data_IF_551454650991
#
_entry.id   IF_551454650991
#
_cell.length_a   1.000
_cell.length_b   1.000
_cell.length_c   1.000
_cell.angle_alpha   90.00
_cell.angle_beta   90.00
_cell.angle_gamma   90.00
#
_symmetry.space_group_name_H-M   'P 1'
#
loop_
_entity.id
_entity.type
_entity.pdbx_description
1 polymer ?
2 polymer ?
3 non-polymer ?
4 non-polymer ?
5 non-polymer ?
6 non-polymer ?
7 water ?
#
# COMPACT_ATOMS: atom_id res chain seq x y z
N UNK A 1 -0.20 11.57 -9.58
CA UNK A 1 1.26 11.50 -9.43
C UNK A 1 1.90 12.64 -10.20
N UNK A 2 2.70 13.44 -9.49
CA UNK A 2 3.41 14.60 -10.01
C UNK A 2 4.89 14.25 -10.24
N UNK A 3 5.38 14.54 -11.45
CA UNK A 3 6.77 14.32 -11.84
C UNK A 3 7.27 12.89 -11.86
N UNK A 4 6.38 11.94 -12.14
CA UNK A 4 6.68 10.51 -12.23
C UNK A 4 6.67 10.03 -13.66
N UNK A 5 6.31 8.74 -13.87
CA UNK A 5 6.24 8.14 -15.21
C UNK A 5 5.11 7.15 -15.35
N UNK A 6 4.79 6.76 -16.59
CA UNK A 6 3.78 5.72 -16.79
C UNK A 6 4.39 4.44 -16.19
N UNK A 7 3.66 3.72 -15.31
CA UNK A 7 4.09 2.43 -14.78
C UNK A 7 3.83 1.46 -15.94
N UNK A 8 4.86 0.83 -16.59
CA UNK A 8 4.58 -0.09 -17.72
C UNK A 8 3.53 -1.11 -17.32
N UNK A 9 2.56 -1.38 -18.20
CA UNK A 9 1.46 -2.30 -17.97
C UNK A 9 1.97 -3.61 -17.30
N UNK A 10 1.41 -3.93 -16.11
CA UNK A 10 1.78 -5.14 -15.35
C UNK A 10 2.92 -4.97 -14.35
N UNK A 11 3.59 -3.79 -14.29
CA UNK A 11 4.69 -3.57 -13.37
C UNK A 11 4.26 -3.00 -12.03
N UNK A 12 2.96 -2.78 -11.83
CA UNK A 12 2.39 -2.35 -10.55
C UNK A 12 1.16 -3.27 -10.42
N UNK A 13 1.33 -4.62 -10.37
CA UNK A 13 0.15 -5.52 -10.47
C UNK A 13 -0.77 -5.55 -9.26
N UNK A 14 -0.33 -4.93 -8.18
CA UNK A 14 -1.12 -4.85 -6.94
C UNK A 14 -1.90 -3.58 -6.89
N UNK A 15 -1.72 -2.67 -7.86
CA UNK A 15 -2.47 -1.41 -7.80
C UNK A 15 -3.98 -1.66 -7.97
N UNK A 16 -4.78 -1.03 -7.12
CA UNK A 16 -6.25 -1.13 -7.15
C UNK A 16 -6.80 0.22 -7.58
N UNK A 17 -7.86 0.19 -8.38
CA UNK A 17 -8.60 1.40 -8.71
C UNK A 17 -9.94 1.30 -7.94
N UNK A 18 -10.26 2.32 -7.12
CA UNK A 18 -11.55 2.30 -6.41
C UNK A 18 -12.56 3.20 -7.13
N UNK A 19 -13.77 2.67 -7.38
CA UNK A 19 -14.84 3.31 -8.12
C UNK A 19 -16.10 3.46 -7.29
N UNK A 20 -16.81 4.56 -7.47
CA UNK A 20 -18.12 4.77 -6.83
C UNK A 20 -19.09 5.33 -7.88
N UNK A 21 -20.16 4.58 -8.18
CA UNK A 21 -21.14 4.89 -9.24
C UNK A 21 -20.39 5.03 -10.58
N UNK A 22 -19.38 4.18 -10.75
CA UNK A 22 -18.50 4.14 -11.92
C UNK A 22 -17.47 5.25 -11.97
N UNK A 23 -17.49 6.19 -11.01
CA UNK A 23 -16.53 7.29 -11.03
C UNK A 23 -15.30 6.97 -10.18
N UNK A 24 -14.14 7.48 -10.61
CA UNK A 24 -12.85 7.32 -9.95
C UNK A 24 -12.91 7.91 -8.54
N UNK A 25 -12.57 7.08 -7.54
CA UNK A 25 -12.59 7.56 -6.15
C UNK A 25 -11.15 7.69 -5.57
N UNK A 26 -10.44 6.58 -5.50
CA UNK A 26 -9.15 6.47 -4.83
C UNK A 26 -8.41 5.28 -5.38
N UNK A 27 -7.20 5.11 -4.88
CA UNK A 27 -6.38 3.94 -5.15
C UNK A 27 -6.50 3.01 -3.97
N UNK A 28 -5.88 1.85 -4.09
CA UNK A 28 -5.85 0.79 -3.10
C UNK A 28 -4.69 -0.13 -3.36
N UNK A 29 -4.46 -1.09 -2.46
CA UNK A 29 -3.38 -2.08 -2.60
C UNK A 29 -3.96 -3.44 -2.34
N UNK A 30 -3.79 -4.37 -3.28
CA UNK A 30 -4.23 -5.77 -3.13
C UNK A 30 -3.19 -6.45 -2.20
N UNK A 31 -3.60 -7.10 -1.09
CA UNK A 31 -2.60 -7.72 -0.21
C UNK A 31 -2.77 -9.27 -0.20
N UNK A 32 -3.85 -9.77 -0.78
CA UNK A 32 -4.16 -11.19 -1.01
C UNK A 32 -5.32 -11.18 -1.95
N UNK A 33 -5.92 -12.36 -2.28
CA UNK A 33 -7.04 -12.41 -3.28
C UNK A 33 -8.38 -11.78 -2.85
N UNK A 34 -8.57 -11.53 -1.52
CA UNK A 34 -9.81 -11.03 -0.93
C UNK A 34 -9.68 -9.63 -0.33
N UNK A 35 -8.48 -9.22 0.09
CA UNK A 35 -8.32 -7.97 0.84
C UNK A 35 -7.53 -6.86 0.15
N UNK A 36 -8.03 -5.65 0.28
CA UNK A 36 -7.46 -4.42 -0.27
C UNK A 36 -7.23 -3.42 0.87
N UNK A 37 -6.07 -2.78 0.88
CA UNK A 37 -5.76 -1.75 1.87
C UNK A 37 -5.85 -0.40 1.15
N UNK A 38 -6.56 0.55 1.75
CA UNK A 38 -6.75 1.89 1.21
C UNK A 38 -6.65 2.92 2.34
N UNK A 39 -7.06 4.19 2.08
CA UNK A 39 -7.08 5.31 3.04
C UNK A 39 -8.50 5.52 3.59
N UNK A 40 -8.64 5.72 4.90
CA UNK A 40 -9.95 5.95 5.52
C UNK A 40 -10.64 7.19 4.98
N UNK A 41 -9.87 8.25 4.71
CA UNK A 41 -10.42 9.52 4.24
C UNK A 41 -11.18 9.41 2.91
N UNK A 42 -10.94 8.34 2.14
CA UNK A 42 -11.59 8.08 0.85
C UNK A 42 -13.06 7.82 0.95
N UNK A 43 -13.54 7.41 2.15
CA UNK A 43 -14.92 7.02 2.42
C UNK A 43 -15.69 8.07 3.18
N UNK A 44 -15.05 9.23 3.45
CA UNK A 44 -15.68 10.32 4.21
C UNK A 44 -17.01 10.80 3.66
N UNK A 45 -17.13 10.91 2.32
CA UNK A 45 -18.38 11.45 1.73
C UNK A 45 -19.18 10.38 1.00
N UNK A 46 -18.94 9.09 1.30
CA UNK A 46 -19.67 8.00 0.62
C UNK A 46 -21.10 7.88 1.16
N UNK A 47 -22.08 7.89 0.24
CA UNK A 47 -23.50 7.69 0.54
C UNK A 47 -23.99 6.37 -0.07
N UNK A 48 -23.52 6.03 -1.29
CA UNK A 48 -23.88 4.77 -1.97
C UNK A 48 -22.85 3.68 -1.70
N UNK A 49 -22.90 3.12 -0.47
CA UNK A 49 -22.00 2.06 0.01
C UNK A 49 -22.05 0.78 -0.81
N UNK A 50 -23.23 0.44 -1.37
CA UNK A 50 -23.45 -0.75 -2.19
C UNK A 50 -22.92 -0.62 -3.63
N UNK A 51 -22.50 0.60 -4.02
CA UNK A 51 -22.01 0.96 -5.35
C UNK A 51 -20.47 1.17 -5.38
N UNK A 52 -19.75 0.51 -4.46
CA UNK A 52 -18.30 0.57 -4.39
C UNK A 52 -17.71 -0.65 -5.10
N UNK A 53 -16.84 -0.39 -6.07
CA UNK A 53 -16.16 -1.42 -6.87
C UNK A 53 -14.63 -1.22 -6.76
N UNK A 54 -13.87 -2.33 -6.67
CA UNK A 54 -12.42 -2.34 -6.74
C UNK A 54 -12.07 -2.99 -8.09
N UNK A 55 -11.22 -2.34 -8.88
CA UNK A 55 -10.78 -2.88 -10.17
C UNK A 55 -9.29 -3.20 -10.04
N UNK A 56 -8.93 -4.47 -10.33
CA UNK A 56 -7.58 -5.01 -10.36
C UNK A 56 -7.13 -5.21 -11.82
N UNK A 57 -5.82 -5.14 -12.06
CA UNK A 57 -5.26 -5.31 -13.40
C UNK A 57 -5.55 -4.15 -14.35
N UNK A 58 -6.00 -3.01 -13.78
CA UNK A 58 -6.23 -1.78 -14.53
C UNK A 58 -4.88 -1.16 -14.89
N UNK A 59 -4.85 -0.47 -16.04
CA UNK A 59 -3.69 0.24 -16.54
C UNK A 59 -4.14 1.55 -17.21
N UNK A 60 -4.88 1.40 -18.33
CA UNK A 60 -5.39 2.51 -19.14
C UNK A 60 -6.89 2.60 -18.93
N UNK A 61 -7.35 3.76 -18.45
CA UNK A 61 -8.76 4.06 -18.14
C UNK A 61 -9.64 4.24 -19.39
N UNK A 62 -9.02 4.56 -20.53
CA UNK A 62 -9.78 4.81 -21.76
C UNK A 62 -10.18 3.55 -22.55
N UNK A 63 -9.48 2.42 -22.33
CA UNK A 63 -9.71 1.16 -23.04
C UNK A 63 -9.81 0.00 -22.09
N UNK A 64 -10.69 -0.97 -22.42
CA UNK A 64 -10.80 -2.24 -21.73
C UNK A 64 -9.92 -3.22 -22.55
N UNK A 65 -8.89 -3.83 -21.93
CA UNK A 65 -8.06 -4.75 -22.69
C UNK A 65 -8.26 -6.21 -22.26
N UNK A 66 -9.12 -6.44 -21.27
CA UNK A 66 -9.42 -7.80 -20.83
C UNK A 66 -8.66 -8.28 -19.61
N UNK A 67 -7.63 -7.52 -19.16
CA UNK A 67 -6.87 -7.87 -17.94
C UNK A 67 -7.53 -7.36 -16.67
N UNK A 68 -8.52 -6.44 -16.80
CA UNK A 68 -9.23 -5.84 -15.67
C UNK A 68 -10.19 -6.84 -15.03
N UNK A 69 -10.22 -6.87 -13.67
CA UNK A 69 -11.17 -7.67 -12.90
C UNK A 69 -11.84 -6.74 -11.91
N UNK A 70 -13.17 -6.78 -11.85
CA UNK A 70 -13.96 -5.90 -10.99
C UNK A 70 -14.56 -6.74 -9.91
N UNK A 71 -14.55 -6.18 -8.69
CA UNK A 71 -15.18 -6.81 -7.55
C UNK A 71 -15.95 -5.79 -6.76
N UNK A 72 -17.14 -6.16 -6.28
CA UNK A 72 -17.92 -5.29 -5.39
C UNK A 72 -17.26 -5.32 -4.02
N UNK A 73 -17.22 -4.19 -3.36
CA UNK A 73 -16.61 -4.13 -2.03
C UNK A 73 -17.69 -4.55 -0.99
N UNK A 74 -17.48 -5.71 -0.30
CA UNK A 74 -18.39 -6.22 0.73
C UNK A 74 -18.33 -5.43 2.06
N UNK A 75 -17.13 -4.93 2.41
CA UNK A 75 -16.92 -4.28 3.68
C UNK A 75 -15.78 -3.29 3.63
N UNK A 76 -15.91 -2.19 4.37
CA UNK A 76 -14.90 -1.14 4.53
C UNK A 76 -14.70 -1.04 6.03
N UNK A 77 -13.50 -1.42 6.49
CA UNK A 77 -13.18 -1.42 7.93
C UNK A 77 -12.22 -0.30 8.24
N UNK A 78 -12.60 0.56 9.14
CA UNK A 78 -11.85 1.73 9.53
C UNK A 78 -11.56 1.75 11.04
N UNK A 79 -10.34 2.17 11.45
CA UNK A 79 -10.04 2.21 12.90
C UNK A 79 -10.92 3.21 13.65
N UNK A 80 -11.31 2.81 14.88
CA UNK A 80 -12.11 3.64 15.79
C UNK A 80 -11.47 5.01 16.07
N UNK A 81 -10.13 5.08 16.01
CA UNK A 81 -9.32 6.28 16.26
C UNK A 81 -9.33 7.30 15.10
N UNK A 82 -9.74 6.88 13.89
CA UNK A 82 -9.81 7.79 12.74
C UNK A 82 -11.01 8.72 12.93
N UNK A 83 -10.79 10.02 12.74
CA UNK A 83 -11.86 11.02 12.82
C UNK A 83 -12.12 11.57 11.39
N UNK A 84 -13.31 11.41 10.81
CA UNK A 84 -13.54 11.96 9.46
C UNK A 84 -13.14 13.44 9.33
N UNK A 85 -12.46 13.75 8.22
CA UNK A 85 -11.96 15.09 7.92
C UNK A 85 -10.58 15.37 8.46
N UNK A 86 -9.98 14.45 9.27
CA UNK A 86 -8.62 14.64 9.83
C UNK A 86 -7.58 13.73 9.14
N UNK A 87 -6.33 13.77 9.61
CA UNK A 87 -5.25 13.08 8.91
C UNK A 87 -4.77 11.79 9.59
N UNK A 88 -4.84 11.72 10.94
CA UNK A 88 -4.40 10.58 11.74
C UNK A 88 -5.17 9.30 11.45
N UNK A 89 -4.49 8.14 11.54
CA UNK A 89 -5.05 6.80 11.37
C UNK A 89 -5.77 6.64 10.03
N UNK A 90 -5.14 7.14 8.97
CA UNK A 90 -5.79 7.15 7.66
C UNK A 90 -5.55 5.82 6.92
N UNK A 91 -6.31 4.80 7.34
CA UNK A 91 -6.24 3.44 6.81
C UNK A 91 -7.64 2.85 6.73
N UNK A 92 -7.89 2.08 5.68
CA UNK A 92 -9.15 1.39 5.49
C UNK A 92 -8.79 0.01 4.99
N UNK A 93 -9.46 -1.00 5.51
CA UNK A 93 -9.29 -2.38 5.06
C UNK A 93 -10.57 -2.81 4.37
N UNK A 94 -10.45 -3.27 3.10
CA UNK A 94 -11.58 -3.60 2.26
C UNK A 94 -11.69 -5.08 1.92
N UNK A 95 -12.88 -5.67 2.17
CA UNK A 95 -13.18 -7.07 1.86
C UNK A 95 -13.92 -7.12 0.54
N UNK A 96 -13.41 -7.91 -0.43
CA UNK A 96 -14.08 -8.06 -1.73
C UNK A 96 -15.10 -9.17 -1.56
N UNK A 97 -16.27 -9.08 -2.25
CA UNK A 97 -17.32 -10.10 -2.13
C UNK A 97 -16.81 -11.49 -2.51
N UNK A 98 -16.05 -11.57 -3.63
CA UNK A 98 -15.42 -12.77 -4.16
C UNK A 98 -13.95 -12.49 -4.45
N UNK A 99 -13.05 -13.52 -4.35
CA UNK A 99 -11.63 -13.28 -4.63
C UNK A 99 -11.35 -12.98 -6.10
N UNK A 100 -10.29 -12.20 -6.32
CA UNK A 100 -9.79 -11.92 -7.66
C UNK A 100 -8.94 -13.13 -8.04
N UNK A 101 -8.82 -13.36 -9.34
CA UNK A 101 -8.01 -14.46 -9.82
C UNK A 101 -6.64 -13.86 -10.12
N UNK A 102 -5.60 -14.42 -9.51
CA UNK A 102 -4.25 -13.91 -9.78
C UNK A 102 -3.79 -14.35 -11.17
N UNK A 103 -3.18 -13.40 -11.91
CA UNK A 103 -2.71 -13.55 -13.30
C UNK A 103 -1.43 -12.73 -13.38
N UNK A 104 -0.81 -12.64 -14.57
CA UNK A 104 0.39 -11.82 -14.80
C UNK A 104 0.17 -10.34 -14.47
N UNK A 105 -1.07 -9.88 -14.57
CA UNK A 105 -1.46 -8.49 -14.36
C UNK A 105 -2.13 -8.22 -12.99
N UNK A 106 -2.48 -9.30 -12.23
CA UNK A 106 -3.13 -9.21 -10.91
C UNK A 106 -2.33 -10.04 -9.91
N UNK A 107 -1.57 -9.33 -9.05
CA UNK A 107 -0.69 -9.89 -8.04
C UNK A 107 -0.74 -9.04 -6.74
N UNK A 108 -0.87 -9.65 -5.54
CA UNK A 108 -0.82 -8.84 -4.29
C UNK A 108 0.55 -8.36 -3.90
N UNK A 109 0.58 -7.26 -3.14
CA UNK A 109 1.78 -6.73 -2.54
C UNK A 109 1.85 -7.41 -1.15
N UNK A 110 3.05 -7.79 -0.66
CA UNK A 110 3.20 -8.43 0.65
C UNK A 110 2.93 -7.48 1.79
N UNK A 111 2.01 -7.83 2.68
CA UNK A 111 1.81 -7.09 3.91
C UNK A 111 2.93 -7.67 4.83
N UNK A 112 3.94 -6.88 5.24
CA UNK A 112 5.03 -7.45 6.04
C UNK A 112 4.62 -7.64 7.50
N UNK A 113 5.45 -8.34 8.27
CA UNK A 113 5.23 -8.48 9.70
C UNK A 113 5.75 -7.17 10.30
N UNK A 114 5.20 -6.76 11.41
CA UNK A 114 5.56 -5.47 12.04
C UNK A 114 7.05 -5.28 12.28
N UNK A 115 7.68 -6.17 13.05
CA UNK A 115 9.10 -6.05 13.42
C UNK A 115 10.01 -5.90 12.19
N UNK A 116 9.80 -6.75 11.18
CA UNK A 116 10.54 -6.68 9.92
C UNK A 116 10.33 -5.32 9.25
N UNK A 117 9.09 -4.84 9.23
CA UNK A 117 8.79 -3.54 8.61
C UNK A 117 9.51 -2.38 9.37
N UNK A 118 9.44 -2.39 10.72
CA UNK A 118 10.07 -1.34 11.57
C UNK A 118 11.58 -1.36 11.56
N UNK A 119 12.18 -2.54 11.65
CA UNK A 119 13.63 -2.65 11.75
C UNK A 119 14.33 -2.71 10.41
N UNK A 120 13.67 -3.21 9.34
CA UNK A 120 14.36 -3.33 8.07
C UNK A 120 13.75 -2.47 6.97
N UNK A 121 12.42 -2.56 6.71
CA UNK A 121 11.81 -1.80 5.59
C UNK A 121 11.84 -0.30 5.84
N UNK A 122 11.64 0.15 7.09
CA UNK A 122 11.70 1.56 7.51
C UNK A 122 13.00 2.27 7.10
N UNK A 123 14.08 1.49 6.86
CA UNK A 123 15.40 2.02 6.50
C UNK A 123 15.75 1.86 5.03
N UNK A 124 14.84 1.31 4.19
CA UNK A 124 15.07 1.29 2.73
C UNK A 124 14.69 2.74 2.32
N UNK A 125 15.63 3.50 1.76
CA UNK A 125 15.40 4.91 1.44
C UNK A 125 14.29 5.15 0.41
N UNK A 126 14.42 4.51 -0.75
CA UNK A 126 13.49 4.71 -1.85
C UNK A 126 12.41 3.65 -1.91
N UNK A 127 11.19 4.10 -2.26
CA UNK A 127 10.00 3.29 -2.43
C UNK A 127 9.17 3.87 -3.56
N UNK A 128 8.30 3.06 -4.11
CA UNK A 128 7.44 3.47 -5.21
C UNK A 128 6.05 3.82 -4.75
N UNK A 129 5.55 4.96 -5.24
CA UNK A 129 4.19 5.48 -5.03
C UNK A 129 3.50 5.54 -6.39
N UNK A 130 2.22 5.10 -6.48
CA UNK A 130 1.51 5.01 -7.77
C UNK A 130 0.03 5.38 -7.74
N UNK A 131 -0.52 5.70 -8.92
CA UNK A 131 -1.94 6.02 -9.05
C UNK A 131 -2.34 6.74 -10.31
N UNK A 132 -3.65 6.96 -10.44
CA UNK A 132 -4.24 7.68 -11.58
C UNK A 132 -4.66 9.09 -11.15
N UNK A 133 -4.01 9.62 -10.12
CA UNK A 133 -4.31 10.93 -9.60
C UNK A 133 -3.85 12.05 -10.51
N UNK A 134 -4.03 13.28 -10.03
CA UNK A 134 -3.65 14.50 -10.74
C UNK A 134 -2.19 14.47 -11.15
N UNK A 135 -1.90 14.95 -12.37
CA UNK A 135 -0.53 15.01 -12.88
C UNK A 135 0.16 16.27 -12.42
N UNK A 136 -0.64 17.22 -11.92
CA UNK A 136 -0.25 18.53 -11.41
C UNK A 136 -1.25 18.94 -10.35
N UNK A 137 -0.80 19.81 -9.45
CA UNK A 137 -1.70 20.41 -8.47
C UNK A 137 -2.72 21.25 -9.28
N UNK A 138 -4.01 20.99 -9.08
CA UNK A 138 -5.13 21.64 -9.77
C UNK A 138 -5.08 21.32 -11.27
N UNK A 139 -4.64 20.10 -11.56
CA UNK A 139 -4.52 19.62 -12.92
C UNK A 139 -5.38 18.42 -13.22
N UNK A 140 -5.30 17.97 -14.45
CA UNK A 140 -6.02 16.80 -14.89
C UNK A 140 -5.41 15.53 -14.26
N UNK A 141 -6.23 14.51 -14.12
CA UNK A 141 -5.86 13.21 -13.56
C UNK A 141 -5.30 12.40 -14.72
N UNK A 142 -4.55 11.32 -14.42
CA UNK A 142 -3.94 10.48 -15.45
C UNK A 142 -4.87 9.41 -16.00
N UNK A 143 -4.75 9.11 -17.32
CA UNK A 143 -5.47 8.03 -18.01
C UNK A 143 -4.69 6.71 -17.91
N UNK A 144 -3.37 6.79 -17.77
CA UNK A 144 -2.53 5.62 -17.62
C UNK A 144 -1.90 5.65 -16.25
N UNK A 145 -1.79 4.48 -15.60
CA UNK A 145 -1.23 4.37 -14.27
C UNK A 145 0.15 4.98 -14.20
N UNK A 146 0.34 5.86 -13.19
CA UNK A 146 1.60 6.55 -12.99
C UNK A 146 2.31 6.04 -11.75
N UNK A 147 3.66 6.08 -11.76
CA UNK A 147 4.55 5.64 -10.70
C UNK A 147 5.68 6.65 -10.45
N UNK A 148 6.04 6.82 -9.18
CA UNK A 148 7.09 7.71 -8.71
C UNK A 148 7.95 7.08 -7.61
N UNK A 149 9.27 7.28 -7.70
CA UNK A 149 10.24 6.84 -6.72
C UNK A 149 10.44 7.97 -5.73
N UNK A 150 10.22 7.70 -4.43
CA UNK A 150 10.37 8.74 -3.42
C UNK A 150 11.29 8.35 -2.24
N UNK A 151 12.10 9.28 -1.69
CA UNK A 151 12.90 8.92 -0.50
C UNK A 151 12.12 9.16 0.80
N UNK A 152 12.26 8.26 1.77
CA UNK A 152 11.60 8.39 3.07
C UNK A 152 12.42 9.30 4.00
N UNK A 153 11.74 10.02 4.90
CA UNK A 153 12.41 10.90 5.85
C UNK A 153 12.05 10.50 7.25
N UNK A 154 12.99 10.72 8.21
CA UNK A 154 12.69 10.50 9.63
C UNK A 154 11.85 11.70 10.00
N UNK A 155 10.83 11.53 10.83
CA UNK A 155 9.89 12.60 11.17
C UNK A 155 10.62 13.89 11.63
N UNK A 156 11.72 13.77 12.44
CA UNK A 156 12.52 14.91 12.89
C UNK A 156 13.07 15.70 11.71
N UNK A 157 13.70 15.00 10.73
CA UNK A 157 14.26 15.63 9.52
C UNK A 157 13.17 16.25 8.66
N UNK A 158 12.00 15.57 8.58
CA UNK A 158 10.83 16.06 7.82
C UNK A 158 10.37 17.39 8.41
N UNK A 159 10.18 17.45 9.74
CA UNK A 159 9.74 18.65 10.46
C UNK A 159 10.70 19.84 10.28
N UNK A 160 12.02 19.58 10.34
CA UNK A 160 13.08 20.59 10.18
C UNK A 160 13.13 21.10 8.75
N UNK A 161 13.03 20.17 7.76
CA UNK A 161 13.05 20.45 6.31
C UNK A 161 11.77 21.07 5.74
N UNK A 162 10.68 21.08 6.53
CA UNK A 162 9.40 21.63 6.09
C UNK A 162 9.21 23.09 6.50
N UNK A 163 8.84 23.95 5.52
CA UNK A 163 8.59 25.38 5.64
C UNK A 163 7.59 25.77 6.75
N UNK A 168 -1.34 23.93 10.14
CA UNK A 168 -0.63 22.78 9.58
C UNK A 168 -0.63 21.58 10.55
N UNK A 169 -1.15 20.38 10.12
CA UNK A 169 -1.20 19.23 11.05
C UNK A 169 0.17 18.64 11.40
N UNK A 170 0.22 17.94 12.56
CA UNK A 170 1.41 17.30 13.07
C UNK A 170 1.64 15.95 12.37
N UNK A 171 2.91 15.55 12.22
CA UNK A 171 3.26 14.23 11.69
C UNK A 171 3.34 13.30 12.91
N UNK A 172 2.33 12.42 13.08
CA UNK A 172 2.25 11.52 14.22
C UNK A 172 3.11 10.30 14.01
N UNK A 173 3.13 9.41 15.01
CA UNK A 173 3.83 8.13 14.98
C UNK A 173 3.13 7.19 13.98
N UNK A 174 1.90 7.55 13.53
CA UNK A 174 1.07 6.78 12.59
C UNK A 174 1.25 7.24 11.14
N UNK A 175 2.24 8.10 10.93
CA UNK A 175 2.57 8.68 9.62
C UNK A 175 4.07 8.66 9.38
N UNK A 176 4.46 8.95 8.13
CA UNK A 176 5.85 9.15 7.74
C UNK A 176 5.87 10.08 6.53
N UNK A 177 6.97 10.82 6.32
CA UNK A 177 7.16 11.70 5.17
C UNK A 177 7.98 11.00 4.14
N UNK A 178 7.69 11.30 2.87
CA UNK A 178 8.43 10.78 1.75
C UNK A 178 8.22 11.73 0.56
N UNK A 179 9.29 11.93 -0.18
CA UNK A 179 9.26 12.77 -1.35
C UNK A 179 10.32 13.83 -1.40
N UNK A 180 9.92 14.99 -1.97
CA UNK A 180 10.81 16.11 -2.21
C UNK A 180 10.15 17.44 -1.82
N UNK A 181 10.96 18.42 -1.41
CA UNK A 181 10.53 19.76 -1.01
C UNK A 181 10.73 20.81 -2.12
N UNK A 182 11.26 20.41 -3.29
CA UNK A 182 11.56 21.33 -4.38
C UNK A 182 10.38 21.63 -5.34
N UNK A 183 9.22 21.00 -5.09
CA UNK A 183 8.01 21.17 -5.88
C UNK A 183 7.95 20.41 -7.21
N UNK A 184 8.85 19.45 -7.43
CA UNK A 184 8.95 18.71 -8.69
C UNK A 184 8.21 17.38 -8.75
N UNK A 185 8.23 16.62 -7.62
CA UNK A 185 7.72 15.26 -7.52
C UNK A 185 6.91 15.03 -6.23
N UNK A 186 5.79 14.31 -6.35
CA UNK A 186 4.88 14.01 -5.24
C UNK A 186 3.70 13.17 -5.70
N UNK A 187 2.97 12.56 -4.75
CA UNK A 187 1.70 11.91 -5.07
C UNK A 187 0.64 13.03 -4.90
N UNK A 188 -0.54 12.83 -5.41
CA UNK A 188 -1.54 13.89 -5.39
C UNK A 188 -2.82 13.35 -4.78
N UNK A 189 -3.84 14.21 -4.58
CA UNK A 189 -5.11 13.86 -3.92
C UNK A 189 -5.86 12.64 -4.58
N UNK A 190 -5.81 12.51 -5.90
CA UNK A 190 -6.42 11.37 -6.58
C UNK A 190 -5.65 10.05 -6.45
N UNK A 191 -4.45 10.10 -5.81
CA UNK A 191 -3.62 8.92 -5.54
C UNK A 191 -3.90 8.32 -4.17
N UNK A 192 -4.67 9.03 -3.31
CA UNK A 192 -5.06 8.62 -1.95
C UNK A 192 -5.45 7.16 -1.89
N UNK A 193 -4.96 6.45 -0.88
CA UNK A 193 -5.30 5.04 -0.69
C UNK A 193 -4.40 4.08 -1.43
N UNK A 194 -3.56 4.62 -2.30
CA UNK A 194 -2.64 3.86 -3.12
C UNK A 194 -1.40 3.42 -2.37
N UNK A 195 -0.61 2.53 -2.98
CA UNK A 195 0.59 2.03 -2.27
C UNK A 195 1.82 2.89 -2.27
N UNK A 196 2.57 2.73 -1.17
CA UNK A 196 3.95 3.14 -0.97
C UNK A 196 4.60 1.75 -0.80
N UNK A 197 5.23 1.25 -1.86
CA UNK A 197 5.80 -0.09 -2.00
C UNK A 197 7.31 -0.10 -1.83
N UNK A 198 7.84 -0.91 -0.90
CA UNK A 198 9.28 -1.01 -0.56
C UNK A 198 9.90 -2.36 -0.99
N UNK A 199 11.00 -2.31 -1.75
CA UNK A 199 11.68 -3.51 -2.24
C UNK A 199 12.77 -3.92 -1.26
N UNK A 200 12.84 -5.23 -0.95
CA UNK A 200 13.87 -5.76 -0.07
C UNK A 200 14.18 -7.17 -0.51
N UNK A 201 15.41 -7.39 -1.00
CA UNK A 201 15.93 -8.70 -1.41
C UNK A 201 15.00 -9.46 -2.40
N UNK A 202 14.65 -8.78 -3.51
CA UNK A 202 13.85 -9.34 -4.58
C UNK A 202 12.33 -9.42 -4.40
N UNK A 203 11.81 -8.85 -3.28
CA UNK A 203 10.39 -8.85 -2.96
C UNK A 203 9.93 -7.45 -2.54
N UNK A 204 8.72 -7.06 -2.99
CA UNK A 204 8.08 -5.79 -2.66
C UNK A 204 7.08 -5.94 -1.51
N UNK A 205 7.05 -4.92 -0.63
CA UNK A 205 6.26 -4.86 0.60
C UNK A 205 5.44 -3.59 0.76
N UNK A 206 4.28 -3.69 1.46
CA UNK A 206 3.46 -2.50 1.70
C UNK A 206 3.96 -1.80 2.97
N UNK A 207 4.45 -0.56 2.81
CA UNK A 207 4.98 0.20 3.96
C UNK A 207 4.19 1.50 4.23
N UNK A 208 3.47 1.98 3.25
CA UNK A 208 2.72 3.23 3.40
C UNK A 208 1.51 3.30 2.49
N UNK A 209 0.59 4.21 2.83
CA UNK A 209 -0.65 4.49 2.08
C UNK A 209 -0.62 5.97 1.75
N UNK A 210 -0.92 6.33 0.48
CA UNK A 210 -0.98 7.74 0.07
C UNK A 210 -2.03 8.41 0.96
N UNK A 211 -1.61 9.38 1.79
CA UNK A 211 -2.54 10.01 2.72
C UNK A 211 -2.87 11.50 2.46
N UNK A 212 -1.96 12.43 2.81
CA UNK A 212 -2.22 13.89 2.73
C UNK A 212 -0.94 14.73 2.51
N UNK A 213 -1.14 16.04 2.41
CA UNK A 213 -0.09 17.05 2.24
C UNK A 213 -0.67 18.44 2.13
N UNK A 214 0.19 19.45 1.93
CA UNK A 214 -0.22 20.85 1.81
C UNK A 214 -0.19 21.23 0.33
N UNK A 215 -1.03 20.57 -0.45
CA UNK A 215 -1.07 20.74 -1.91
C UNK A 215 -0.02 19.81 -2.49
N UNK A 216 -0.21 19.38 -3.74
CA UNK A 216 0.73 18.46 -4.36
C UNK A 216 1.93 19.19 -4.86
N UNK A 217 3.11 18.59 -4.65
CA UNK A 217 4.42 19.12 -5.04
C UNK A 217 4.56 20.61 -4.68
N UNK A 218 4.18 20.94 -3.44
CA UNK A 218 4.25 22.29 -2.90
C UNK A 218 5.65 22.43 -2.35
N UNK A 219 6.31 23.51 -2.73
CA UNK A 219 7.66 23.86 -2.31
C UNK A 219 7.72 24.01 -0.78
N UNK A 220 8.65 23.29 -0.16
CA UNK A 220 8.84 23.30 1.29
C UNK A 220 7.98 22.26 2.02
N UNK A 221 7.36 21.36 1.26
CA UNK A 221 6.51 20.33 1.81
C UNK A 221 6.76 18.96 1.18
N UNK A 222 6.48 17.90 1.96
CA UNK A 222 6.63 16.50 1.57
C UNK A 222 5.28 15.82 1.63
N UNK A 223 5.18 14.68 0.93
CA UNK A 223 4.00 13.86 1.00
C UNK A 223 3.97 13.16 2.34
N UNK A 224 2.78 13.00 2.90
CA UNK A 224 2.62 12.29 4.16
C UNK A 224 1.89 10.99 3.89
N UNK A 225 2.41 9.89 4.47
CA UNK A 225 1.92 8.55 4.28
C UNK A 225 1.57 7.87 5.58
N UNK A 226 0.50 7.06 5.59
CA UNK A 226 0.11 6.24 6.74
C UNK A 226 1.23 5.21 7.00
N UNK A 227 1.70 5.10 8.25
CA UNK A 227 2.75 4.15 8.63
C UNK A 227 2.08 2.81 8.88
N UNK A 228 2.04 1.96 7.83
CA UNK A 228 1.37 0.66 7.80
C UNK A 228 1.89 -0.29 8.90
N UNK A 229 3.20 -0.23 9.25
CA UNK A 229 3.80 -1.04 10.30
C UNK A 229 3.01 -0.96 11.63
N UNK A 230 2.40 0.19 11.94
CA UNK A 230 1.58 0.36 13.16
C UNK A 230 0.25 -0.36 13.12
N UNK A 231 -0.13 -0.90 11.95
CA UNK A 231 -1.45 -1.51 11.74
C UNK A 231 -1.50 -2.98 11.45
N UNK A 232 -0.35 -3.62 11.22
CA UNK A 232 -0.20 -5.05 10.86
C UNK A 232 -1.09 -5.98 11.70
N UNK A 233 -0.99 -5.94 13.03
CA UNK A 233 -1.78 -6.80 13.95
C UNK A 233 -3.27 -6.50 13.86
N UNK A 234 -3.63 -5.20 13.77
CA UNK A 234 -5.01 -4.75 13.61
C UNK A 234 -5.56 -5.36 12.30
N UNK A 235 -4.80 -5.25 11.22
CA UNK A 235 -5.17 -5.79 9.91
C UNK A 235 -5.29 -7.29 9.94
N UNK A 236 -4.30 -7.98 10.56
CA UNK A 236 -4.25 -9.45 10.62
C UNK A 236 -5.42 -10.09 11.34
N UNK A 237 -5.84 -9.48 12.46
CA UNK A 237 -6.96 -9.92 13.29
C UNK A 237 -8.30 -9.79 12.52
N UNK A 238 -8.44 -8.69 11.78
CA UNK A 238 -9.61 -8.37 10.97
C UNK A 238 -9.73 -9.29 9.80
N UNK A 239 -8.61 -9.63 9.15
CA UNK A 239 -8.64 -10.58 8.03
C UNK A 239 -9.08 -11.99 8.47
N UNK A 240 -9.06 -12.26 9.78
CA UNK A 240 -9.46 -13.53 10.39
C UNK A 240 -10.90 -13.51 10.90
N UNK A 241 -11.61 -12.41 10.72
CA UNK A 241 -12.97 -12.26 11.19
C UNK A 241 -14.00 -12.53 10.11
N UNK A 242 -15.22 -12.79 10.56
CA UNK A 242 -16.37 -12.99 9.69
C UNK A 242 -16.90 -11.62 9.35
N UNK A 243 -17.43 -11.42 8.12
CA UNK A 243 -18.01 -10.10 7.80
C UNK A 243 -19.29 -9.80 8.60
N UNK A 244 -19.63 -8.49 8.70
CA UNK A 244 -20.80 -8.05 9.45
C UNK A 244 -21.77 -7.29 8.53
N UNK A 245 -23.09 -7.28 8.86
CA UNK A 245 -24.04 -6.54 8.00
C UNK A 245 -23.67 -5.06 7.95
N UNK A 246 -23.89 -4.47 6.79
CA UNK A 246 -23.49 -3.09 6.53
C UNK A 246 -22.07 -3.09 6.02
N UNK A 247 -21.79 -2.25 5.04
CA UNK A 247 -20.48 -2.15 4.40
C UNK A 247 -19.48 -1.52 5.37
N UNK A 248 -19.82 -0.35 5.94
CA UNK A 248 -18.92 0.30 6.86
C UNK A 248 -18.91 -0.35 8.24
N UNK A 249 -17.71 -0.63 8.72
CA UNK A 249 -17.46 -1.17 10.02
C UNK A 249 -16.34 -0.37 10.67
N UNK A 250 -16.58 0.12 11.91
CA UNK A 250 -15.61 0.80 12.75
C UNK A 250 -15.14 -0.23 13.76
N UNK A 251 -13.85 -0.59 13.66
CA UNK A 251 -13.20 -1.62 14.48
C UNK A 251 -12.28 -0.95 15.48
N UNK A 252 -12.22 -1.43 16.74
CA UNK A 252 -11.35 -0.78 17.74
C UNK A 252 -9.85 -0.78 17.40
N UNK A 253 -9.19 0.32 17.67
CA UNK A 253 -7.76 0.39 17.46
C UNK A 253 -7.14 0.90 18.77
N UNK A 254 -6.08 0.26 19.34
CA UNK A 254 -5.35 -0.96 18.94
C UNK A 254 -6.23 -2.20 18.79
N UNK B 1 19.18 -11.97 18.20
CA UNK B 1 19.72 -12.43 16.91
C UNK B 1 19.12 -11.63 15.74
N UNK B 2 17.78 -11.54 15.69
CA UNK B 2 17.03 -10.85 14.62
C UNK B 2 17.32 -9.39 14.57
N UNK B 3 17.77 -8.82 15.70
CA UNK B 3 18.11 -7.40 15.89
C UNK B 3 19.19 -6.94 14.91
N UNK B 4 20.13 -7.85 14.56
CA UNK B 4 21.27 -7.53 13.69
C UNK B 4 21.06 -8.11 12.30
N UNK B 5 20.98 -7.23 11.28
CA UNK B 5 20.81 -7.56 9.86
C UNK B 5 19.67 -8.60 9.59
N UNK B 6 18.52 -8.45 10.30
CA UNK B 6 17.32 -9.32 10.16
C UNK B 6 17.63 -10.81 10.40
N UNK B 7 18.68 -11.08 11.19
CA UNK B 7 19.19 -12.40 11.54
C UNK B 7 19.64 -13.23 10.35
N UNK B 8 19.95 -12.57 9.22
CA UNK B 8 20.32 -13.18 7.94
C UNK B 8 19.12 -13.52 7.05
N UNK B 9 17.92 -13.45 7.60
CA UNK B 9 16.69 -13.80 6.91
C UNK B 9 16.36 -12.89 5.74
N UNK B 10 16.00 -13.50 4.62
CA UNK B 10 15.58 -12.84 3.40
C UNK B 10 14.23 -12.11 3.67
N UNK B 11 13.37 -12.73 4.50
CA UNK B 11 12.04 -12.24 4.84
C UNK B 11 11.84 -12.06 6.36
N UNK B 12 11.15 -12.97 7.05
CA UNK B 12 10.87 -12.78 8.48
C UNK B 12 11.84 -13.53 9.41
N UNK B 13 12.08 -12.98 10.60
CA UNK B 13 13.01 -13.53 11.58
C UNK B 13 12.33 -13.70 12.96
N UNK B 14 12.49 -14.88 13.57
CA UNK B 14 12.01 -15.15 14.93
C UNK B 14 13.19 -15.51 15.86
N UNK B 15 13.21 -14.91 17.07
CA UNK B 15 14.23 -15.15 18.09
C UNK B 15 13.78 -16.26 19.02
N UNK B 16 14.73 -17.12 19.42
CA UNK B 16 14.46 -18.23 20.31
C UNK B 16 15.41 -18.27 21.52
N UNK B 17 15.09 -19.14 22.50
CA UNK B 17 15.86 -19.33 23.74
C UNK B 17 17.30 -19.74 23.37
N UNK B 18 18.23 -18.88 23.74
CA UNK B 18 19.64 -19.06 23.42
C UNK B 18 20.00 -18.31 22.16
N UNK B 19 20.98 -18.86 21.40
CA UNK B 19 21.42 -18.28 20.12
C UNK B 19 20.56 -18.79 18.93
N UNK B 20 19.51 -19.61 19.23
CA UNK B 20 18.59 -20.15 18.24
C UNK B 20 17.81 -19.05 17.48
N UNK B 21 17.79 -19.18 16.14
CA UNK B 21 17.13 -18.25 15.22
C UNK B 21 16.33 -19.06 14.20
N UNK B 22 15.07 -18.66 13.97
CA UNK B 22 14.23 -19.27 12.94
C UNK B 22 13.77 -18.21 11.92
N UNK B 23 14.20 -18.35 10.65
CA UNK B 23 13.75 -17.49 9.57
C UNK B 23 12.39 -18.01 9.12
N UNK B 24 11.53 -17.11 8.64
CA UNK B 24 10.22 -17.51 8.16
C UNK B 24 9.91 -16.74 6.90
N UNK B 25 8.89 -17.18 6.18
CA UNK B 25 8.49 -16.61 4.91
C UNK B 25 7.03 -16.20 4.99
N UNK B 26 6.62 -15.31 4.09
CA UNK B 26 5.24 -14.89 3.90
C UNK B 26 4.51 -16.08 3.25
N UNK B 27 3.18 -16.24 3.47
CA UNK B 27 2.45 -17.33 2.79
C UNK B 27 2.61 -17.24 1.24
N UNK B 28 2.60 -18.39 0.56
CA UNK B 28 2.91 -18.46 -0.86
C UNK B 28 4.40 -18.66 -1.11
N UNK B 29 5.20 -18.80 -0.03
CA UNK B 29 6.66 -19.05 -0.03
C UNK B 29 6.98 -20.17 0.97
N UNK B 30 8.09 -20.86 0.72
CA UNK B 30 8.65 -21.89 1.61
C UNK B 30 10.10 -21.57 1.91
N UNK B 31 10.54 -21.91 3.11
CA UNK B 31 11.91 -21.63 3.52
C UNK B 31 12.84 -22.67 2.91
N UNK B 32 13.98 -22.22 2.32
CA UNK B 32 14.95 -23.19 1.74
C UNK B 32 15.80 -23.86 2.84
N UNK B 33 16.55 -24.91 2.47
CA UNK B 33 17.37 -25.68 3.43
C UNK B 33 18.56 -24.89 3.97
N UNK B 34 18.94 -23.75 3.34
CA UNK B 34 19.96 -22.85 3.90
C UNK B 34 19.40 -22.17 5.17
N UNK B 35 18.09 -22.27 5.33
CA UNK B 35 17.34 -21.74 6.47
C UNK B 35 17.17 -20.23 6.49
N UNK B 36 17.59 -19.52 5.42
CA UNK B 36 17.43 -18.06 5.34
C UNK B 36 16.59 -17.64 4.09
N UNK B 37 16.72 -18.36 2.97
CA UNK B 37 16.07 -17.99 1.70
C UNK B 37 14.62 -18.40 1.59
N UNK B 38 13.84 -17.65 0.79
CA UNK B 38 12.42 -17.97 0.61
C UNK B 38 12.14 -18.28 -0.85
N UNK B 39 11.49 -19.41 -1.10
CA UNK B 39 11.19 -19.76 -2.48
C UNK B 39 9.68 -19.74 -2.70
N UNK B 40 9.17 -19.20 -3.82
CA UNK B 40 7.71 -19.22 -4.06
C UNK B 40 7.17 -20.64 -4.15
N UNK B 41 6.00 -20.91 -3.57
CA UNK B 41 5.35 -22.22 -3.65
C UNK B 41 4.15 -22.11 -4.59
N UNK B 42 3.90 -20.87 -5.05
CA UNK B 42 2.76 -20.56 -5.91
C UNK B 42 3.24 -19.83 -7.15
N UNK B 43 2.35 -19.77 -8.13
CA UNK B 43 2.57 -19.19 -9.44
C UNK B 43 2.66 -17.67 -9.32
N UNK B 44 1.84 -17.07 -8.44
CA UNK B 44 1.76 -15.63 -8.26
C UNK B 44 2.00 -15.25 -6.82
N UNK B 45 3.25 -15.43 -6.29
CA UNK B 45 3.51 -15.04 -4.90
C UNK B 45 3.45 -13.51 -4.78
N UNK B 46 3.18 -13.01 -3.58
CA UNK B 46 3.10 -11.59 -3.33
C UNK B 46 4.46 -10.88 -3.58
N UNK B 47 4.40 -9.62 -4.03
CA UNK B 47 5.58 -8.77 -4.17
C UNK B 47 6.58 -9.11 -5.26
N UNK B 48 6.18 -9.94 -6.20
CA UNK B 48 6.96 -10.33 -7.38
C UNK B 48 6.18 -9.92 -8.60
N UNK B 49 6.85 -9.31 -9.57
CA UNK B 49 6.26 -8.80 -10.83
C UNK B 49 6.42 -9.84 -11.96
N UNK B 50 5.37 -10.65 -12.28
CA UNK B 50 5.51 -11.71 -13.30
C UNK B 50 6.14 -11.32 -14.64
N UNK B 51 5.77 -10.17 -15.22
CA UNK B 51 6.35 -9.77 -16.51
C UNK B 51 7.89 -9.50 -16.36
N UNK B 52 8.33 -9.00 -15.19
CA UNK B 52 9.75 -8.79 -14.91
C UNK B 52 10.44 -10.12 -14.58
N UNK B 53 9.80 -11.01 -13.79
CA UNK B 53 10.33 -12.33 -13.41
C UNK B 53 10.50 -13.22 -14.64
N UNK B 54 9.49 -13.24 -15.55
CA UNK B 54 9.48 -14.05 -16.76
C UNK B 54 10.53 -13.58 -17.78
N UNK B 55 10.93 -12.30 -17.76
CA UNK B 55 11.97 -11.80 -18.67
C UNK B 55 13.31 -11.59 -17.94
X LIG C 1 0.64 13.96 -1.12
X LIG C 1 -0.85 16.50 -1.20
X LIG C 1 -1.56 15.22 -1.12
X LIG C 1 0.49 16.44 -1.03
X LIG C 1 -0.86 14.00 -1.05
X LIG C 1 -2.95 15.23 -0.99
X LIG C 1 -1.42 17.57 -1.32
X LIG C 1 -1.59 12.83 -0.87
X LIG C 1 -3.62 14.05 -0.76
X LIG C 1 1.25 15.26 -0.63
X LIG C 1 -2.97 12.84 -0.74
X LIG C 1 -5.32 14.10 -0.34
X LIG C 1 0.97 13.13 -0.49
X LIG C 1 1.01 13.71 -2.10
X LIG C 1 1.03 17.28 -1.20
X LIG C 1 -3.52 16.16 -1.06
X LIG C 1 -1.04 11.89 -0.75
X LIG C 1 1.34 15.24 0.45
X LIG C 1 2.28 15.36 -0.97
X LIG C 1 -3.53 11.91 -0.62
X LIG D 1 -8.35 -0.46 -19.02
X LIG E 1 -18.15 -9.73 -6.90
X LIG E 1 -17.52 -10.61 -7.89
X LIG E 1 -19.30 -10.44 -6.30
X LIG E 1 -17.23 -9.36 -5.84
X LIG E 1 -18.55 -8.54 -7.62
X LIG F 1 -21.78 8.47 -3.07
X LIG F 1 -23.20 8.22 -3.07
X LIG F 1 -21.13 7.40 -2.42
X LIG F 1 -21.54 9.74 -2.36
X LIG F 1 -21.28 8.63 -4.43
X LIG G 1 -1.87 -11.98 4.29
X LIG G 1 -1.14 -12.94 3.47
X LIG G 1 -3.11 -12.64 4.74
X LIG G 1 -1.06 -11.57 5.44
X LIG G 1 -2.20 -10.78 3.56
X LIG H 1 -16.89 6.79 7.73
X LIG H 1 -15.64 7.22 8.24
X LIG H 1 -17.75 7.97 7.31
X LIG H 1 -18.96 7.49 6.70
X LIG H 1 -18.12 8.84 8.50
X LIG H 1 -18.01 10.21 8.14
#
# INVERSE_FOLDING_TARGET
IVGGKVCPKGECPWQVLLLVNGAQLCGGTLINTIWVVSAAHCFDKIKNWRNLIAVLGEHDLSEHDGDEQSRRVAQVIIPSTYVPGTTNHDIALLRLHQPVVLTDHVVPLCLPERTFSERTLAFVRFSLVSGWGQLLDRGATALELMVLNVPRLMTQDCLQQSRKVGDSPNITEYMFCAGYSDGSKDSCKGDSGGPHATHYRGTWYLTGIVSWGQGCATVGHFGVYTRVSQYIEWLQKLMRSEPRPGVLLRAPFP
ICVNENGGCEQYCSDHTGTKRSCRCHEGYSLLADGVSCTPTVEYPCGKIPILEKR
3Z8 C12 C1 C2 N3 C4 C5 O6 C7 C8 C9 C10 CL H19 H20 H13 H14 H15 H17 H16 H18
CA CA
SO4 S O1 O2 O3 O4
SO4 S O1 O2 O3 O4
SO4 S O1 O2 O3 O4
GOL C1 O1 C2 O2 C3 O3
#
